data_IF_140313413105
#
_entry.id   IF_140313413105
#
_cell.length_a   1.000
_cell.length_b   1.000
_cell.length_c   1.000
_cell.angle_alpha   90.00
_cell.angle_beta   90.00
_cell.angle_gamma   90.00
#
_symmetry.space_group_name_H-M   'P 1'
#
loop_
_entity.id
_entity.type
_entity.pdbx_description
1 polymer ?
#
# COMPACT_ATOMS: atom_id res chain seq x y z
N UNK A 1 1.69 -13.77 -0.45
CA UNK A 1 0.19 -14.77 -1.39
C UNK A 1 0.41 -13.57 -2.44
N UNK A 2 0.79 -13.68 -4.13
CA UNK A 2 0.77 -12.26 -4.57
C UNK A 2 -0.34 -12.19 -5.25
N UNK A 3 -1.57 -11.17 -4.66
CA UNK A 3 -2.63 -10.42 -4.93
C UNK A 3 -2.50 -9.71 -6.48
N UNK A 4 -2.10 -11.15 -7.18
CA UNK A 4 -2.08 -10.71 -8.61
C UNK A 4 -3.88 -11.26 -9.10
N UNK A 5 -4.24 -9.72 -8.62
CA UNK A 5 -5.91 -9.31 -9.18
C UNK A 5 -6.03 -9.23 -10.41
N UNK A 6 -5.77 -10.25 -11.43
CA UNK A 6 -6.85 -10.69 -12.76
C UNK A 6 -7.37 -11.25 -11.62
N UNK A 7 -8.78 -10.88 -11.07
CA UNK A 7 -10.27 -11.59 -10.88
C UNK A 7 -10.27 -12.66 -12.24
N UNK A 8 -11.00 -13.46 -12.79
CA UNK A 8 -11.57 -13.92 -13.86
C UNK A 8 -12.48 -12.82 -13.93
N UNK A 9 -13.04 -12.28 -15.17
CA UNK A 9 -13.89 -10.93 -15.36
C UNK A 9 -14.77 -11.56 -14.90
N UNK A 10 -15.57 -12.82 -14.69
CA UNK A 10 -17.30 -13.00 -14.40
C UNK A 10 -17.02 -13.56 -13.19
N UNK A 11 -16.19 -13.84 -12.71
CA UNK A 11 -16.21 -14.21 -10.64
C UNK A 11 -16.23 -12.69 -10.44
N UNK A 12 -15.04 -11.45 -11.00
CA UNK A 12 -15.34 -10.02 -10.47
C UNK A 12 -16.89 -9.43 -11.06
N UNK A 13 -17.02 -9.79 -11.84
CA UNK A 13 -18.68 -9.22 -12.12
C UNK A 13 -19.58 -9.89 -11.35
N UNK A 14 -19.60 -11.16 -10.67
CA UNK A 14 -20.21 -11.40 -9.24
C UNK A 14 -20.32 -10.64 -8.47
N UNK A 15 -19.10 -10.67 -7.94
CA UNK A 15 -18.26 -10.18 -6.80
C UNK A 15 -18.87 -8.22 -6.47
N UNK A 16 -18.69 -7.74 -8.06
CA UNK A 16 -19.19 -6.42 -7.85
C UNK A 16 -20.40 -5.91 -7.77
N UNK A 17 -21.57 -6.65 -8.70
CA UNK A 17 -22.55 -6.17 -8.59
C UNK A 17 -22.94 -6.56 -7.09
N UNK A 18 -22.98 -8.30 -6.25
CA UNK A 18 -23.26 -8.21 -5.31
C UNK A 18 -22.62 -6.97 -4.06
N UNK A 19 -21.32 -6.42 -4.36
CA UNK A 19 -20.86 -5.44 -3.15
C UNK A 19 -21.87 -4.10 -3.47
N UNK A 20 -21.96 -3.57 -5.01
CA UNK A 20 -22.46 -2.25 -5.19
C UNK A 20 -24.02 -2.22 -4.67
N UNK A 21 -24.32 -3.63 -4.53
CA UNK A 21 -26.10 -3.99 -4.30
C UNK A 21 -26.13 -3.22 -3.15
N UNK A 22 -24.85 -3.58 -1.98
CA UNK A 22 -24.94 -3.57 -0.15
C UNK A 22 -24.47 -2.19 -0.51
N UNK A 23 -23.65 -1.33 -1.00
CA UNK A 23 -22.92 0.09 -0.94
C UNK A 23 -23.57 0.97 -1.51
N UNK A 24 -24.99 0.73 -1.50
CA UNK A 24 -26.32 1.44 -2.08
C UNK A 24 -25.79 2.62 -1.71
N UNK A 25 -25.55 3.64 -1.13
CA UNK A 25 -24.99 5.02 -1.68
C UNK A 25 -24.00 5.59 -1.93
N UNK A 26 -23.53 6.68 -2.99
CA UNK A 26 -22.64 7.00 -3.87
C UNK A 26 -22.38 8.48 -3.65
N UNK A 27 -21.03 8.96 -3.31
CA UNK A 27 -20.89 10.07 -3.45
C UNK A 27 -19.80 10.22 -4.47
N UNK A 28 -19.72 11.81 -5.42
CA UNK A 28 -18.66 11.52 -6.27
C UNK A 28 -18.08 13.10 -6.34
N UNK A 29 -16.97 12.65 -6.50
CA UNK A 29 -15.36 13.90 -6.54
C UNK A 29 -15.02 14.14 -7.95
N UNK A 30 -13.87 15.11 -7.77
CA UNK A 30 -13.08 14.90 -9.16
C UNK A 30 -12.62 13.62 -9.47
N UNK A 31 -11.90 12.63 -8.09
CA UNK A 31 -11.35 11.77 -9.00
C UNK A 31 -11.91 10.66 -8.02
N UNK A 32 -12.86 10.47 -7.33
CA UNK A 32 -13.77 9.12 -6.88
C UNK A 32 -15.06 9.18 -7.00
N UNK A 33 -15.62 8.04 -7.00
CA UNK A 33 -17.28 7.59 -6.66
C UNK A 33 -16.54 6.65 -5.38
N UNK A 34 -17.17 7.44 -4.21
CA UNK A 34 -17.44 6.77 -2.60
C UNK A 34 -18.54 5.67 -3.12
N UNK A 35 -18.60 4.86 -2.50
CA UNK A 35 -19.56 3.72 -1.95
C UNK A 35 -19.88 2.92 -0.46
N UNK A 36 -21.09 3.32 0.18
CA UNK A 36 -21.40 2.95 1.74
C UNK A 36 -22.53 2.42 1.31
N UNK A 37 -22.76 1.55 2.60
CA UNK A 37 -23.88 1.55 3.14
C UNK A 37 -24.87 2.48 3.97
N UNK A 38 -26.09 2.57 4.11
CA UNK A 38 -26.66 3.58 4.19
C UNK A 38 -26.81 3.35 5.64
N UNK A 39 -26.95 4.38 6.76
CA UNK A 39 -26.80 4.82 7.60
C UNK A 39 -25.13 3.50 8.46
N UNK A 40 -24.55 3.59 7.95
CA UNK A 40 -23.21 3.17 8.20
C UNK A 40 -21.61 4.52 9.01
N UNK A 41 -20.96 4.72 9.69
CA UNK A 41 -20.10 5.68 9.98
C UNK A 41 -19.84 6.24 8.51
N UNK A 42 -19.24 5.60 7.55
CA UNK A 42 -19.27 5.90 6.40
C UNK A 42 -19.95 6.72 5.82
N UNK A 43 -21.24 6.34 5.98
CA UNK A 43 -22.14 7.31 5.20
C UNK A 43 -22.50 8.73 6.16
N UNK A 44 -22.23 8.60 7.19
CA UNK A 44 -22.15 9.86 8.07
C UNK A 44 -21.07 10.85 7.74
N UNK A 45 -20.03 10.03 7.68
CA UNK A 45 -18.55 10.67 7.72
C UNK A 45 -17.90 11.29 6.16
N UNK A 46 -18.63 10.26 5.26
CA UNK A 46 -17.80 10.61 3.87
C UNK A 46 -17.35 12.12 3.22
N UNK A 47 -18.14 13.16 3.53
CA UNK A 47 -18.09 14.39 4.00
C UNK A 47 -15.92 14.58 4.09
N UNK A 48 -15.67 14.30 5.15
CA UNK A 48 -14.44 14.26 5.77
C UNK A 48 -13.48 13.17 4.74
N UNK A 49 -14.00 11.95 4.82
CA UNK A 49 -13.48 10.66 4.07
C UNK A 49 -12.97 11.22 2.75
N UNK A 50 -14.19 11.94 1.93
CA UNK A 50 -13.94 12.74 0.37
C UNK A 50 -12.54 13.44 0.18
N UNK A 51 -12.82 14.70 1.53
CA UNK A 51 -11.75 15.86 1.51
C UNK A 51 -10.09 15.17 1.90
N UNK A 52 -10.01 14.14 2.51
CA UNK A 52 -9.03 13.66 3.07
C UNK A 52 -8.13 12.41 1.53
N UNK A 53 -9.30 12.13 0.83
CA UNK A 53 -8.56 10.84 -0.26
C UNK A 53 -8.40 12.22 -1.51
N UNK A 54 -8.76 13.14 -1.68
CA UNK A 54 -8.62 14.03 -2.69
C UNK A 54 -7.54 14.91 -2.56
N UNK A 55 -6.81 14.66 -1.15
CA UNK A 55 -5.99 15.28 -0.96
C UNK A 55 -4.63 14.54 -0.95
N UNK A 56 -4.93 12.74 -0.62
CA UNK A 56 -4.24 12.09 -0.93
C UNK A 56 -3.89 11.84 -2.41
N UNK A 57 -4.83 11.83 -2.95
CA UNK A 57 -4.67 11.74 -4.90
C UNK A 57 -4.02 12.95 -5.01
N UNK A 58 -3.76 14.23 -4.93
CA UNK A 58 -2.85 15.09 -4.94
C UNK A 58 -1.32 15.27 -4.81
N UNK A 59 -1.35 14.07 -3.22
CA UNK A 59 0.10 13.42 -3.09
C UNK A 59 0.94 12.96 -3.71
N UNK A 60 -0.10 12.02 -4.58
CA UNK A 60 -0.15 10.80 -5.00
C UNK A 60 0.45 10.85 -6.52
N UNK A 61 -0.61 12.01 -7.36
CA UNK A 61 -0.35 12.85 -8.31
C UNK A 61 1.19 13.60 -8.54
N UNK A 62 1.31 14.33 -7.70
CA UNK A 62 2.24 14.88 -7.55
C UNK A 62 3.98 14.19 -7.61
N UNK A 63 3.75 12.73 -6.52
CA UNK A 63 4.86 11.61 -6.59
C UNK A 63 5.30 10.75 -7.86
N UNK A 64 3.96 10.43 -8.43
CA UNK A 64 3.93 9.51 -9.75
C UNK A 64 4.58 10.76 -11.04
N UNK A 65 3.50 11.69 -11.01
CA UNK A 65 3.98 12.93 -12.15
C UNK A 65 2.40 12.63 -13.00
N UNK A 66 1.37 11.90 -12.50
CA UNK A 66 0.52 11.68 -13.72
C UNK A 66 -0.95 11.26 -13.10
N UNK A 67 -1.99 11.36 -13.70
CA UNK A 67 -3.10 10.75 -13.31
C UNK A 67 -3.79 9.60 -13.66
N UNK A 68 -4.38 9.39 -12.66
CA UNK A 68 -5.43 8.09 -13.21
C UNK A 68 -6.61 7.93 -14.12
N UNK A 69 -6.66 6.88 -15.30
CA UNK A 69 -7.18 7.38 -16.35
C UNK A 69 -8.59 7.43 -16.08
N UNK A 70 -8.93 6.92 -15.05
CA UNK A 70 -10.41 6.52 -14.07
C UNK A 70 -10.87 6.84 -13.09
N UNK A 71 -11.69 7.40 -12.32
CA UNK A 71 -12.32 8.16 -11.57
C UNK A 71 -12.05 6.57 -10.55
N UNK A 72 -11.50 6.40 -9.45
CA UNK A 72 -10.90 5.30 -8.30
C UNK A 72 -12.64 4.79 -7.48
N UNK A 73 -13.34 4.01 -7.60
CA UNK A 73 -14.31 3.54 -7.01
C UNK A 73 -13.95 3.20 -5.62
N UNK A 74 -14.00 3.68 -4.52
CA UNK A 74 -13.55 3.65 -3.12
C UNK A 74 -14.56 3.06 -2.30
N UNK A 75 -14.82 1.80 -2.26
CA UNK A 75 -15.34 0.75 -1.17
C UNK A 75 -15.72 0.81 0.38
N UNK A 76 -16.45 1.61 0.63
CA UNK A 76 -16.00 2.14 2.23
C UNK A 76 -17.14 0.64 2.68
N UNK A 77 -16.49 -0.37 3.15
CA UNK A 77 -17.46 -1.38 3.99
C UNK A 77 -17.44 -1.28 5.33
N UNK A 78 -17.69 -2.30 6.28
CA UNK A 78 -18.35 -1.83 7.84
C UNK A 78 -17.20 -2.64 8.53
N UNK A 79 -16.30 -3.44 7.92
CA UNK A 79 -14.95 -4.30 8.98
C UNK A 79 -14.07 -4.56 7.79
N UNK A 80 -12.71 -4.93 8.59
CA UNK A 80 -11.95 -5.72 7.84
C UNK A 80 -12.77 -7.35 7.54
N UNK A 81 -13.46 -8.09 8.24
CA UNK A 81 -14.18 -9.40 7.81
C UNK A 81 -14.71 -8.95 6.78
N UNK A 82 -15.61 -8.00 6.45
CA UNK A 82 -16.72 -7.67 5.35
C UNK A 82 -15.55 -7.58 4.16
N UNK A 83 -14.51 -7.31 4.28
CA UNK A 83 -13.21 -6.91 2.86
C UNK A 83 -12.89 -8.33 3.19
N UNK A 84 -12.77 -9.38 3.88
CA UNK A 84 -11.90 -10.79 3.74
C UNK A 84 -12.91 -11.47 3.59
N UNK A 85 -14.24 -11.33 3.36
CA UNK A 85 -15.61 -12.38 2.15
C UNK A 85 -15.15 -12.12 0.93
N UNK A 86 -15.34 -10.39 0.93
CA UNK A 86 -14.90 -10.20 -0.81
C UNK A 86 -13.52 -10.83 -1.33
N UNK A 87 -12.65 -11.02 -0.67
CA UNK A 87 -11.19 -11.70 -1.11
C UNK A 87 -11.58 -12.80 -1.12
N UNK A 88 -12.56 -13.99 -0.24
CA UNK A 88 -12.70 -15.08 -0.15
C UNK A 88 -13.47 -15.18 -1.49
N UNK A 89 -14.63 -15.06 -2.06
CA UNK A 89 -14.98 -14.85 -3.23
C UNK A 89 -14.23 -14.45 -4.29
N UNK A 90 -13.17 -13.73 -4.07
CA UNK A 90 -12.83 -13.41 -5.55
C UNK A 90 -11.29 -14.75 -5.72
N UNK A 91 -11.17 -15.28 -4.90
CA UNK A 91 -9.58 -15.93 -4.60
C UNK A 91 -10.10 -17.33 -4.08
N UNK A 92 -11.60 -17.80 -4.08
CA UNK A 92 -11.39 -19.26 -2.96
C UNK A 92 -11.48 -18.50 -1.60
N UNK A 93 -12.01 -19.21 -0.70
CA UNK A 93 -12.37 -19.45 0.93
C UNK A 93 -11.38 -19.36 1.74
N UNK A 94 -10.17 -20.01 1.22
CA UNK A 94 -8.62 -19.88 1.89
C UNK A 94 -7.99 -18.28 1.93
N UNK A 95 -8.60 -17.29 0.97
CA UNK A 95 -8.34 -16.23 1.17
C UNK A 95 -9.45 -15.44 1.81
N UNK A 96 -10.20 -15.71 2.51
CA UNK A 96 -10.98 -15.22 3.28
C UNK A 96 -10.48 -14.79 4.86
N UNK A 97 -9.68 -13.55 4.86
CA UNK A 97 -8.73 -13.63 6.34
C UNK A 97 -9.52 -11.75 6.43
N UNK A 98 -9.66 -11.16 7.78
CA UNK A 98 -9.72 -10.24 7.91
C UNK A 98 -8.63 -9.10 7.37
N UNK A 99 -9.17 -8.12 6.73
CA UNK A 99 -7.75 -6.90 5.99
C UNK A 99 -8.43 -5.71 5.74
N UNK A 100 -8.12 -5.16 6.30
CA UNK A 100 -8.22 -3.39 6.51
C UNK A 100 -8.48 -2.77 5.09
N UNK A 101 -7.70 -2.80 3.97
CA UNK A 101 -7.91 -2.54 2.97
C UNK A 101 -7.67 -3.21 1.75
N UNK A 102 -7.77 -3.26 0.43
CA UNK A 102 -7.03 -3.86 -0.43
C UNK A 102 -7.63 -2.95 -1.89
N UNK A 103 -6.84 -3.48 -2.91
CA UNK A 103 -6.80 -2.36 -4.26
C UNK A 103 -7.03 -3.58 -5.39
N UNK A 104 -7.55 -3.35 -6.23
CA UNK A 104 -7.81 -4.01 -7.64
C UNK A 104 -8.15 -3.10 -8.80
N UNK A 105 -6.94 -3.42 -9.11
CA UNK A 105 -6.44 -2.37 -10.86
C UNK A 105 -7.99 -2.92 -11.96
N UNK A 106 -7.76 -2.19 -12.63
CA UNK A 106 -7.77 -0.46 -12.56
C UNK A 106 -7.85 0.67 -11.54
N UNK A 107 -9.43 0.68 -10.85
CA UNK A 107 -9.48 1.72 -10.10
C UNK A 107 -10.21 0.90 -8.80
N UNK A 108 -10.61 0.15 -8.39
CA UNK A 108 -11.33 -0.09 -7.33
C UNK A 108 -10.74 -0.25 -6.19
N UNK A 109 -10.72 0.18 -4.79
CA UNK A 109 -10.56 0.52 -3.44
C UNK A 109 -11.59 -0.18 -2.70
N UNK A 110 -11.08 -0.90 -1.88
CA UNK A 110 -11.92 -1.73 -0.59
C UNK A 110 -11.01 -1.15 0.67
N UNK A 111 -12.29 -0.59 1.49
CA UNK A 111 -11.13 0.06 2.82
C UNK A 111 -12.67 -0.05 3.69
N UNK A 112 -12.15 -1.10 4.93
CA UNK A 112 -12.86 -1.04 5.86
C UNK A 112 -13.13 0.44 6.70
N UNK A 113 -14.45 0.55 7.22
CA UNK A 113 -14.48 2.16 7.94
C UNK A 113 -15.45 1.83 8.74
N UNK A 114 -14.99 1.72 10.01
CA UNK A 114 -15.75 1.52 11.98
C UNK A 114 -15.32 2.41 12.71
N UNK A 115 -15.75 2.36 13.58
CA UNK A 115 -14.79 2.99 15.00
C UNK A 115 -13.83 2.43 15.18
N UNK A 116 -13.56 1.21 15.22
CA UNK A 116 -11.99 0.65 15.52
C UNK A 116 -11.01 1.19 14.50
N UNK A 117 -11.34 0.65 12.99
CA UNK A 117 -10.80 0.98 11.67
C UNK A 117 -11.58 1.65 10.73
N UNK A 118 -10.35 2.88 10.09
CA UNK A 118 -10.55 3.88 9.39
C UNK A 118 -9.38 3.80 8.43
N UNK A 119 -9.63 2.62 7.60
CA UNK A 119 -8.84 2.74 6.07
C UNK A 119 -8.82 3.90 5.01
N UNK A 120 -7.93 4.67 5.43
CA UNK A 120 -8.19 5.31 4.53
C UNK A 120 -6.89 6.30 4.58
N UNK A 121 -6.45 7.14 3.46
CA UNK A 121 -5.00 7.83 3.15
C UNK A 121 -4.56 7.63 1.73
N UNK A 122 -3.07 7.60 1.79
CA UNK A 122 -2.51 7.16 0.65
C UNK A 122 -2.15 5.91 0.43
N UNK A 123 -2.25 4.50 1.09
CA UNK A 123 -1.80 3.48 1.16
C UNK A 123 -2.45 2.61 -0.48
N UNK A 124 -4.07 2.41 -0.53
CA UNK A 124 -4.63 1.69 -0.70
C UNK A 124 -4.64 2.18 -2.26
N UNK A 125 -4.38 3.35 -2.12
CA UNK A 125 -4.47 4.47 -3.76
C UNK A 125 -2.95 4.48 -4.35
N UNK A 126 -2.27 4.26 -3.17
CA UNK A 126 -0.43 3.93 -3.45
C UNK A 126 -0.68 3.06 -4.81
N UNK A 127 -1.05 2.12 -4.47
CA UNK A 127 -1.39 0.77 -4.90
C UNK A 127 -1.88 0.90 -6.79
N UNK A 128 -2.85 1.41 -6.49
CA UNK A 128 -3.70 1.99 -7.70
C UNK A 128 -2.71 2.46 -9.11
N UNK A 129 -1.91 3.97 -7.94
CA UNK A 129 -1.00 4.47 -8.82
C UNK A 129 0.18 3.97 -9.84
N UNK A 130 1.31 2.84 -8.91
CA UNK A 130 2.00 1.93 -8.95
C UNK A 130 1.71 0.89 -9.62
N UNK A 131 0.45 0.56 -10.04
CA UNK A 131 -0.12 -0.58 -10.84
C UNK A 131 -0.16 0.05 -12.44
N UNK A 132 -0.12 1.10 -12.33
CA UNK A 132 -0.64 1.83 -13.70
C UNK A 132 0.49 2.26 -14.28
N UNK A 133 1.32 2.54 -13.19
CA UNK A 133 3.41 2.62 -13.93
C UNK A 133 3.60 1.23 -13.65
N UNK A 134 3.69 0.18 -13.36
CA UNK A 134 4.01 -0.97 -13.98
C UNK A 134 3.47 -2.24 -12.18
N UNK A 135 3.68 -3.54 -12.81
CA UNK A 135 2.72 -4.92 -11.90
C UNK A 135 4.27 -4.80 -11.06
N UNK A 136 4.05 -5.04 -9.76
CA UNK A 136 5.21 -4.96 -8.70
C UNK A 136 5.96 -5.99 -9.01
N UNK A 137 7.32 -6.00 -8.61
CA UNK A 137 8.49 -7.22 -9.09
C UNK A 137 8.65 -7.47 -7.67
N UNK A 138 8.38 -6.79 -6.33
CA UNK A 138 8.24 -7.16 -5.31
C UNK A 138 7.42 -6.43 -4.20
N UNK A 139 7.09 -7.70 -3.55
CA UNK A 139 5.89 -6.88 -2.75
C UNK A 139 6.54 -6.19 -1.24
N UNK A 140 7.63 -6.53 -1.15
CA UNK A 140 8.67 -5.42 -0.60
C UNK A 140 8.73 -3.94 -0.52
N UNK A 141 8.71 -3.76 -2.27
CA UNK A 141 8.78 -2.59 -3.06
C UNK A 141 7.40 -1.56 -2.96
N UNK A 142 6.30 -2.85 -3.15
CA UNK A 142 5.15 -2.45 -3.42
C UNK A 142 4.30 -1.75 -2.03
N UNK A 143 4.38 -2.75 -1.05
CA UNK A 143 3.99 -2.63 0.47
C UNK A 143 4.90 -1.06 0.72
N UNK A 144 6.62 -1.51 0.40
CA UNK A 144 7.00 -0.58 0.86
C UNK A 144 6.42 0.86 0.96
N UNK A 145 6.36 1.12 -1.00
CA UNK A 145 5.76 2.32 -1.30
C UNK A 145 4.46 2.84 -0.86
N UNK A 146 3.43 2.22 -0.64
CA UNK A 146 2.67 2.56 0.18
C UNK A 146 2.87 2.65 1.45
N UNK A 147 3.40 1.93 2.18
CA UNK A 147 3.75 3.01 3.68
C UNK A 147 4.40 4.05 3.72
N UNK A 148 5.41 4.33 2.30
CA UNK A 148 6.61 6.10 2.27
C UNK A 148 4.86 6.23 2.41
N UNK A 149 4.19 6.22 1.21
CA UNK A 149 3.07 8.08 1.06
C UNK A 149 1.96 7.75 2.73
N UNK A 150 2.11 6.74 3.20
CA UNK A 150 0.89 7.52 4.69
C UNK A 150 1.98 7.49 5.62
N UNK A 151 3.39 7.82 5.11
CA UNK A 151 4.24 7.72 6.31
C UNK A 151 4.12 7.56 7.62
N UNK A 152 3.80 6.48 8.32
CA UNK A 152 2.94 5.97 9.49
C UNK A 152 2.84 4.64 9.63
N UNK A 153 2.80 3.47 10.49
CA UNK A 153 2.26 2.60 11.13
C UNK A 153 1.68 2.62 12.24
N UNK A 154 0.19 2.13 11.90
CA UNK A 154 -0.29 3.28 13.54
C UNK A 154 -0.12 4.14 13.98
N UNK A 155 -0.13 5.13 13.35
CA UNK A 155 -0.03 6.33 13.67
C UNK A 155 1.38 7.07 14.33
N UNK A 156 2.31 5.67 14.19
CA UNK A 156 3.77 6.48 14.34
C UNK A 156 4.58 6.22 13.16
N UNK A 157 5.68 6.97 12.94
CA UNK A 157 6.85 6.75 11.85
C UNK A 157 7.58 5.58 11.79
N UNK A 158 7.43 5.02 10.09
CA UNK A 158 7.93 3.92 9.99
C UNK A 158 9.71 3.63 10.53
N UNK A 159 10.53 5.20 10.49
CA UNK A 159 11.79 5.16 10.95
C UNK A 159 11.80 4.62 12.26
N UNK A 160 10.53 5.15 13.42
CA UNK A 160 10.56 5.14 14.67
C UNK A 160 10.52 3.36 14.86
N UNK A 161 9.79 3.23 14.41
CA UNK A 161 9.49 1.56 14.51
C UNK A 161 10.53 0.46 14.23
N UNK A 162 11.40 1.34 13.16
CA UNK A 162 12.68 0.56 12.49
C UNK A 162 13.78 0.87 13.80
N UNK A 163 14.13 2.00 14.50
CA UNK A 163 14.73 2.22 15.48
C UNK A 163 14.48 1.59 16.82
N UNK A 164 13.09 1.36 17.23
CA UNK A 164 12.95 0.21 18.22
C UNK A 164 13.62 -1.31 17.94
N UNK A 165 12.67 -1.26 16.76
CA UNK A 165 13.44 -3.00 16.47
C UNK A 165 14.98 -3.66 16.50
N UNK A 166 15.47 -2.30 15.78
CA UNK A 166 17.24 -2.44 16.24
C UNK A 166 17.31 -2.34 17.69
N UNK A 167 16.97 -1.75 18.29
CA UNK A 167 17.38 -1.46 19.92
C UNK A 167 16.87 -2.98 20.78
N UNK A 168 15.87 -3.71 19.98
CA UNK A 168 15.15 -4.61 20.87
C UNK A 168 15.41 -6.22 20.43
N UNK A 169 16.22 -6.34 19.12
CA UNK A 169 16.66 -7.05 18.39
C UNK A 169 15.32 -7.65 17.69
N UNK A 170 13.99 -7.01 17.04
CA UNK A 170 13.21 -7.23 16.50
C UNK A 170 13.00 -6.95 15.17
N UNK A 171 14.63 -6.44 14.69
CA UNK A 171 15.33 -5.67 13.14
C UNK A 171 15.02 -7.36 12.60
N UNK A 172 14.38 -7.69 11.09
CA UNK A 172 14.85 -8.33 10.03
C UNK A 172 15.48 -7.77 9.05
N UNK A 173 16.91 -8.23 9.09
CA UNK A 173 17.38 -7.85 8.01
C UNK A 173 17.22 -8.29 6.16
N UNK A 174 17.17 -6.88 5.71
CA UNK A 174 16.80 -6.24 4.29
C UNK A 174 16.74 -7.91 3.70
N UNK A 175 17.73 -8.80 3.44
CA UNK A 175 18.22 -10.06 2.46
C UNK A 175 16.66 -11.16 2.98
N UNK A 176 16.57 -11.17 3.75
CA UNK A 176 15.34 -11.78 4.62
C UNK A 176 14.00 -11.32 4.18
N UNK A 177 13.63 -9.71 3.89
CA UNK A 177 12.45 -9.27 3.18
C UNK A 177 12.81 -9.42 2.06
N UNK A 178 13.10 -9.18 1.01
CA UNK A 178 13.41 -8.81 -0.32
C UNK A 178 12.51 -10.02 -1.21
N UNK A 179 12.33 -11.10 -0.69
CA UNK A 179 11.60 -12.17 -1.28
C UNK A 179 9.82 -12.58 -0.74
N UNK A 180 8.97 -12.63 -1.63
CA UNK A 180 6.95 -12.14 -1.57
C UNK A 180 7.16 -13.18 -0.27
N UNK A 181 7.56 -14.74 -0.83
CA UNK A 181 7.82 -15.63 0.37
C UNK A 181 8.23 -15.26 1.45
N UNK A 182 9.14 -15.09 1.81
CA UNK A 182 10.24 -14.49 3.17
C UNK A 182 9.40 -12.97 3.77
N UNK A 183 8.82 -12.10 2.99
CA UNK A 183 8.49 -11.05 3.19
C UNK A 183 7.05 -11.20 4.56
N UNK A 184 6.02 -12.41 3.54
CA UNK A 184 4.79 -12.04 4.60
C UNK A 184 4.99 -13.69 5.45
N UNK A 185 6.11 -13.88 5.38
CA UNK A 185 6.34 -15.44 6.82
C UNK A 185 6.75 -14.70 7.87
N UNK A 186 7.11 -13.02 7.79
CA UNK A 186 7.11 -12.20 9.20
C UNK A 186 5.71 -11.91 9.72
N UNK A 187 5.64 -11.16 10.71
CA UNK A 187 4.69 -10.36 10.95
C UNK A 187 4.53 -9.13 10.27
N UNK A 188 3.37 -8.67 9.78
CA UNK A 188 3.44 -7.05 9.18
C UNK A 188 3.49 -5.90 9.66
N UNK A 189 3.55 -5.73 11.55
CA UNK A 189 3.92 -4.67 12.46
C UNK A 189 5.51 -4.86 12.38
N UNK A 190 6.21 -5.80 11.75
CA UNK A 190 7.77 -5.62 11.53
C UNK A 190 8.14 -5.47 10.10
N UNK A 191 7.31 -6.26 8.84
CA UNK A 191 8.20 -6.10 7.70
C UNK A 191 7.50 -4.51 7.07
N UNK A 192 6.22 -4.27 7.32
CA UNK A 192 5.76 -2.81 6.86
C UNK A 192 6.24 -1.50 6.94
N UNK A 193 6.42 -1.60 8.17
CA UNK A 193 7.49 -0.12 9.06
C UNK A 193 8.98 -0.56 7.98
N UNK A 194 9.65 -1.53 7.90
CA UNK A 194 11.11 -1.61 7.62
C UNK A 194 11.22 -1.20 5.70
N UNK A 195 9.98 -1.91 5.54
CA UNK A 195 9.91 -1.57 3.93
C UNK A 195 9.48 -0.24 3.75
N UNK A 196 8.61 0.57 4.29
CA UNK A 196 7.96 1.89 4.47
C UNK A 196 9.49 2.85 4.82
N UNK A 197 9.89 2.69 6.15
CA UNK A 197 11.38 3.26 5.92
C UNK A 197 12.41 3.18 5.17
N UNK A 198 12.78 1.96 4.55
CA UNK A 198 13.20 1.61 3.32
C UNK A 198 13.37 2.14 2.15
N UNK A 199 11.83 2.33 1.52
CA UNK A 199 11.50 2.96 0.65
C UNK A 199 11.73 4.41 0.83
N UNK A 200 11.42 5.01 1.99
CA UNK A 200 11.85 6.72 1.81
C UNK A 200 13.18 6.81 2.15
N UNK A 201 14.13 5.77 2.97
CA UNK A 201 15.47 5.88 2.52
C UNK A 201 16.18 6.10 1.13
N UNK A 202 15.59 5.12 0.13
CA UNK A 202 15.89 5.01 -1.26
C UNK A 202 15.31 6.06 -2.46
N UNK A 203 14.34 6.33 -1.56
CA UNK A 203 13.44 8.21 -2.48
C UNK A 203 14.15 9.57 -1.95
N UNK A 204 14.78 9.37 -0.27
CA UNK A 204 15.42 10.23 -0.88
C UNK A 204 17.30 10.50 -0.84
N UNK A 205 18.12 9.25 -1.18
CA UNK A 205 19.15 9.54 -1.33
C UNK A 205 19.04 9.30 -3.32
N UNK A 206 17.87 8.95 -4.01
CA UNK A 206 17.90 8.80 -5.49
C UNK A 206 17.22 9.89 -5.61
N UNK A 207 16.04 10.83 -5.12
CA UNK A 207 14.84 11.09 -5.68
C UNK A 207 13.68 10.18 -6.47
N UNK A 208 12.39 10.35 -5.92
CA UNK A 208 10.89 9.93 -6.30
C UNK A 208 11.46 9.33 -7.62
N UNK A 209 11.82 10.57 -8.33
CA UNK A 209 11.68 10.20 -10.17
C UNK A 209 12.34 8.54 -10.20
N UNK A 210 14.14 9.30 -9.68
CA UNK A 210 14.25 7.52 -10.37
C UNK A 210 14.09 6.47 -9.35
N UNK A 211 13.56 6.79 -8.22
CA UNK A 211 13.32 5.79 -7.37
C UNK A 211 12.32 4.74 -8.42
N UNK A 212 11.01 5.37 -8.88
CA UNK A 212 9.91 4.95 -9.99
C UNK A 212 10.29 4.24 -10.75
N UNK A 213 11.47 5.14 -11.85
CA UNK A 213 11.78 4.40 -13.30
C UNK A 213 13.03 3.75 -12.98
N UNK A 214 13.73 3.42 -12.12
CA UNK A 214 15.16 3.07 -12.54
C UNK A 214 15.04 1.37 -11.52
N UNK A 215 14.55 1.46 -10.60
CA UNK A 215 14.68 0.69 -9.18
C UNK A 215 12.95 -0.04 -8.82
N UNK A 216 11.79 0.87 -8.73
CA UNK A 216 10.74 0.38 -8.53
C UNK A 216 10.12 -0.67 -9.86
N UNK A 217 10.36 -0.78 -11.16
CA UNK A 217 10.26 -1.43 -12.61
C UNK A 217 10.91 -2.14 -12.68
N UNK A 218 12.58 -2.60 -12.04
CA UNK A 218 13.39 -2.83 -12.54
C UNK A 218 12.85 -4.81 -12.50
N UNK A 219 13.91 -5.88 -13.56
CA UNK A 219 13.35 -7.09 -13.18
C UNK A 219 14.85 -7.67 -12.61
N UNK A 220 15.86 -7.04 -12.40
CA UNK A 220 17.35 -6.75 -11.62
C UNK A 220 17.06 -7.53 -10.41
N UNK A 221 18.08 -8.71 -9.86
CA UNK A 221 17.60 -8.60 -8.43
C UNK A 221 18.11 -7.48 -7.30
N UNK A 222 17.16 -6.92 -6.62
CA UNK A 222 16.53 -5.94 -6.10
C UNK A 222 18.13 -5.73 -5.08
N UNK A 223 18.90 -5.84 -4.47
CA UNK A 223 20.20 -5.40 -4.05
C UNK A 223 21.37 -5.64 -5.27
N UNK A 224 21.32 -6.27 -5.86
CA UNK A 224 21.79 -5.39 -7.14
C UNK A 224 21.91 -4.34 -7.87
N UNK A 225 20.53 -4.42 -8.02
CA UNK A 225 20.12 -2.80 -8.68
C UNK A 225 20.19 -1.76 -7.78
N UNK A 226 20.05 -1.84 -6.82
CA UNK A 226 20.45 -0.70 -5.64
C UNK A 226 22.26 -0.08 -5.78
N UNK A 227 22.36 -1.60 -5.40
CA UNK A 227 23.91 -1.26 -5.14
C UNK A 227 24.44 -0.34 -6.40
N UNK A 228 24.08 -0.68 -7.86
CA UNK A 228 24.27 0.23 -9.00
C UNK A 228 24.01 1.57 -8.53
N UNK A 229 22.57 1.55 -8.14
CA UNK A 229 21.76 2.90 -8.41
C UNK A 229 22.68 3.82 -7.32
N UNK A 230 22.54 3.11 -6.11
CA UNK A 230 23.16 4.10 -4.82
C UNK A 230 25.22 4.44 -4.83
N UNK A 231 25.50 3.57 -6.18
CA UNK A 231 27.25 3.48 -6.41
C UNK A 231 27.82 2.84 -5.11
N UNK A 232 27.36 1.76 -4.33
CA UNK A 232 27.82 0.94 -3.51
C UNK A 232 27.57 -0.51 -3.58
N UNK A 233 28.60 -0.84 -3.12
CA UNK A 233 28.65 -2.44 -2.83
C UNK A 233 27.30 -3.14 -2.18
N UNK A 234 26.35 -3.78 -3.14
CA UNK A 234 25.39 -4.44 -2.57
C UNK A 234 24.96 -4.96 -1.02
N UNK A 235 26.71 -5.65 -0.56
CA UNK A 235 26.48 -5.91 0.57
C UNK A 235 26.25 -4.59 1.77
N UNK A 236 26.75 -3.14 1.64
CA UNK A 236 26.51 -2.05 2.49
C UNK A 236 25.53 -1.55 2.86
N UNK A 237 24.62 -1.76 1.48
CA UNK A 237 22.85 -1.03 1.90
C UNK A 237 22.79 -1.71 3.04
N UNK A 238 22.51 -2.42 3.73
CA UNK A 238 21.64 -2.26 4.72
C UNK A 238 22.48 -1.62 6.18
N UNK A 239 23.69 -1.43 6.11
CA UNK A 239 24.27 -0.75 6.90
C UNK A 239 24.52 0.31 6.68
N UNK A 240 24.23 1.23 5.41
CA UNK A 240 23.75 2.40 4.79
C UNK A 240 22.12 2.38 5.51
N UNK A 241 21.31 1.79 5.68
CA UNK A 241 20.22 2.40 5.25
C UNK A 241 19.78 2.13 6.93
N UNK A 242 20.43 1.12 7.85
CA UNK A 242 20.50 1.75 9.84
C UNK A 242 21.00 2.64 10.10
N UNK A 243 22.35 3.20 9.27
CA UNK A 243 22.73 4.16 10.00
C UNK A 243 21.91 5.49 9.44
N UNK A 244 21.24 5.94 8.18
CA UNK A 244 20.32 6.25 8.12
C UNK A 244 19.47 6.60 8.93
N UNK A 245 18.45 5.34 9.24
CA UNK A 245 17.22 5.51 10.07
C UNK A 245 18.04 5.92 11.59
N UNK A 246 19.37 5.62 11.75
CA UNK A 246 19.58 5.64 13.70
C UNK A 246 20.34 7.04 13.47
N UNK A 247 20.47 7.87 12.50
CA UNK A 247 21.03 9.10 12.49
C UNK A 247 19.55 10.28 12.18
N UNK A 248 18.97 9.59 11.67
CA UNK A 248 17.71 10.63 11.81
C UNK A 248 17.42 11.41 10.04
N UNK A 249 18.23 10.80 9.23
CA UNK A 249 17.62 11.35 8.08
C UNK A 249 16.36 10.68 7.24
N UNK A 250 16.07 9.85 7.36
CA UNK A 250 15.27 9.22 6.84
C UNK A 250 13.83 10.35 7.48
N UNK A 251 13.07 10.65 6.36
CA UNK A 251 11.32 11.43 7.10
C UNK A 251 10.41 10.86 7.67
#
# INVERSE_FOLDING_TARGET
MQLRILADESAWAEVESKTLDRLDRATETEHYIFRCAAGSLAARETGAIAAEQEQAYGKLKALFGYELPEKIEYLLTASPEENGAVLGELFGGEAAYPINGFSIAPKYVFAAYDDQVKCVGCHEVTHLFSYALCMPKSQFLSEGLAMYTDGAFWGKPNDRWVKEFLKDGRYVPLCKLISDESFFAHPTEITYPIAGAFVAFLIEKLGAKRFLQEVYPSDMPLLENLGRCLDIHKDQIEAAFQAAVLAGETP
#
